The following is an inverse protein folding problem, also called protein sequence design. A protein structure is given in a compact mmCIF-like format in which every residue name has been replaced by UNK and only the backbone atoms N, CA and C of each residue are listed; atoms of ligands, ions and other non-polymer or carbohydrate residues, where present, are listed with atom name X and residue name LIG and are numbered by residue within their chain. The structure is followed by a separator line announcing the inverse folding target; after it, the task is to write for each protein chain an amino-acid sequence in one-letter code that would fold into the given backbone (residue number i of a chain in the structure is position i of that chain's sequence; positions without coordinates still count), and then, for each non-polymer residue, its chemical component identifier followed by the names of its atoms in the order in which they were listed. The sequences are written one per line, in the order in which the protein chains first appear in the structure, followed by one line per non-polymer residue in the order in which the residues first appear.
data_IF_782760543045
#
_entry.id   IF_782760543045
#
_cell.length_a   1.000
_cell.length_b   1.000
_cell.length_c   1.000
_cell.angle_alpha   90.00
_cell.angle_beta   90.00
_cell.angle_gamma   90.00
#
_symmetry.space_group_name_H-M   'P 1'
#
loop_
_entity.id
_entity.type
_entity.pdbx_description
1 polymer ?
#
# COMPACT_ATOMS: atom_id res chain seq x y z
N UNK A 1 55.32 -22.19 -13.22
CA UNK A 1 54.22 -21.77 -14.27
C UNK A 1 53.12 -22.14 -13.63
N UNK A 2 51.68 -20.91 -13.98
CA UNK A 2 50.44 -21.14 -13.74
C UNK A 2 49.80 -21.22 -12.25
N UNK A 3 49.65 -20.50 -12.18
CA UNK A 3 48.36 -20.23 -10.83
C UNK A 3 47.01 -19.62 -11.40
N UNK A 4 46.11 -20.20 -11.12
CA UNK A 4 44.41 -19.90 -11.84
C UNK A 4 43.90 -19.91 -10.53
N UNK A 5 43.87 -19.11 -10.20
CA UNK A 5 42.73 -18.24 -9.73
C UNK A 5 41.11 -18.47 -9.53
N UNK A 6 40.83 -18.29 -7.93
CA UNK A 6 39.77 -17.90 -7.06
C UNK A 6 38.84 -16.60 -7.73
N UNK A 7 37.43 -17.07 -8.32
CA UNK A 7 36.42 -16.04 -8.87
C UNK A 7 36.17 -15.25 -8.32
N UNK A 8 36.58 -14.34 -7.18
CA UNK A 8 35.70 -13.25 -6.50
C UNK A 8 34.70 -12.58 -7.60
N UNK A 9 33.70 -12.53 -7.34
CA UNK A 9 32.76 -11.82 -8.13
C UNK A 9 32.00 -10.85 -6.85
N UNK A 10 32.67 -10.14 -7.38
CA UNK A 10 32.60 -8.29 -6.97
C UNK A 10 30.96 -8.08 -6.77
N UNK A 11 30.76 -7.78 -5.47
CA UNK A 11 29.03 -7.20 -5.58
C UNK A 11 29.39 -5.74 -6.45
N UNK A 12 29.31 -5.59 -6.87
CA UNK A 12 29.60 -3.71 -7.52
C UNK A 12 29.03 -3.06 -9.04
N UNK A 13 27.53 -3.99 -9.25
CA UNK A 13 26.79 -3.30 -10.32
C UNK A 13 25.61 -3.28 -10.27
N UNK A 14 25.26 -2.70 -8.93
CA UNK A 14 23.57 -1.76 -8.91
C UNK A 14 23.83 -0.57 -8.75
N UNK A 15 25.10 -0.20 -8.92
CA UNK A 15 25.08 1.65 -8.88
C UNK A 15 24.86 2.48 -10.50
N UNK A 16 23.64 2.29 -10.54
CA UNK A 16 22.73 2.76 -11.65
C UNK A 16 22.97 4.72 -11.43
N UNK A 17 23.75 5.33 -12.60
CA UNK A 17 24.67 6.07 -12.50
C UNK A 17 23.89 7.48 -12.25
N UNK A 18 23.88 7.79 -11.21
CA UNK A 18 23.76 9.11 -10.55
C UNK A 18 24.50 10.56 -10.88
N UNK A 19 25.24 10.27 -12.25
CA UNK A 19 25.86 11.66 -12.52
C UNK A 19 25.31 12.16 -14.13
N UNK A 20 24.39 13.29 -13.61
CA UNK A 20 24.15 14.54 -14.36
C UNK A 20 23.59 15.15 -13.10
N UNK A 21 23.95 16.52 -12.49
CA UNK A 21 23.34 17.42 -11.75
C UNK A 21 22.31 18.59 -12.48
N UNK A 22 21.30 17.94 -12.71
CA UNK A 22 20.09 18.91 -13.73
C UNK A 22 20.07 19.96 -13.37
N UNK A 23 20.17 21.48 -13.82
CA UNK A 23 19.95 22.73 -13.13
C UNK A 23 19.03 22.39 -12.06
N UNK A 24 19.35 22.87 -10.98
CA UNK A 24 18.78 23.38 -10.20
C UNK A 24 17.59 24.87 -10.26
N UNK A 25 16.56 24.15 -11.00
CA UNK A 25 15.15 25.10 -11.09
C UNK A 25 14.90 25.19 -9.38
N UNK A 26 15.83 26.87 -9.34
CA UNK A 26 14.94 27.13 -8.20
C UNK A 26 13.77 27.55 -8.51
N UNK A 27 12.88 26.59 -7.63
CA UNK A 27 11.20 27.20 -7.61
C UNK A 27 11.01 28.46 -7.19
N UNK A 28 11.14 29.41 -8.16
CA UNK A 28 10.44 30.31 -7.49
C UNK A 28 8.99 30.71 -6.78
N UNK A 29 9.15 31.34 -5.78
CA UNK A 29 8.37 30.98 -4.57
C UNK A 29 8.10 29.92 -3.60
N UNK A 30 9.57 28.83 -3.82
CA UNK A 30 9.54 27.52 -2.93
C UNK A 30 8.90 28.02 -1.50
N UNK A 31 9.59 29.48 -0.78
CA UNK A 31 9.76 29.64 0.57
C UNK A 31 8.09 30.08 0.94
N UNK A 32 7.53 30.69 0.33
CA UNK A 32 6.11 31.11 0.50
C UNK A 32 5.57 29.52 0.29
N UNK A 33 5.55 29.00 -0.40
CA UNK A 33 4.96 27.88 -0.90
C UNK A 33 5.00 26.83 0.87
N UNK A 34 6.36 26.43 1.25
CA UNK A 34 7.08 26.39 2.31
C UNK A 34 5.93 26.62 3.68
N UNK A 35 5.99 27.97 3.36
CA UNK A 35 5.55 28.89 4.86
C UNK A 35 4.28 28.18 4.89
N UNK A 36 3.27 28.72 3.23
CA UNK A 36 1.68 28.84 3.46
C UNK A 36 1.17 26.98 3.69
N UNK A 37 2.10 26.34 3.56
CA UNK A 37 2.26 24.56 4.02
C UNK A 37 2.11 24.43 5.47
N UNK A 38 3.49 24.59 5.41
CA UNK A 38 3.71 24.93 6.86
C UNK A 38 2.09 25.41 8.43
N UNK A 39 1.66 26.53 7.84
CA UNK A 39 0.98 27.34 8.61
C UNK A 39 -0.33 26.79 8.59
N UNK A 40 -0.03 26.37 7.62
CA UNK A 40 -1.87 25.21 6.97
C UNK A 40 -1.81 23.72 7.97
N UNK A 41 -0.78 23.23 7.86
CA UNK A 41 -0.63 22.17 8.54
C UNK A 41 -0.84 22.07 10.03
N UNK A 42 -0.33 23.07 11.01
CA UNK A 42 0.07 23.64 12.05
C UNK A 42 -1.35 24.27 12.72
N UNK A 43 -2.14 24.80 11.56
CA UNK A 43 -3.44 25.34 11.82
C UNK A 43 -4.25 24.04 12.08
N UNK A 44 -4.10 23.19 11.20
CA UNK A 44 -4.91 21.52 11.41
C UNK A 44 -4.29 21.21 12.76
N UNK A 45 -3.27 20.96 13.31
CA UNK A 45 -2.65 20.75 14.27
C UNK A 45 -3.05 21.37 15.37
N UNK A 46 -3.46 22.75 15.75
CA UNK A 46 -4.11 24.03 16.66
C UNK A 46 -5.48 23.54 16.54
N UNK A 47 -6.10 22.98 15.80
CA UNK A 47 -7.43 22.74 16.06
C UNK A 47 -7.84 21.41 16.13
N UNK A 48 -6.80 20.32 16.69
CA UNK A 48 -6.72 18.98 16.73
C UNK A 48 -7.52 18.18 15.68
N UNK A 49 -7.43 18.63 14.25
CA UNK A 49 -8.10 17.87 13.42
C UNK A 49 -6.94 16.78 12.50
N UNK A 50 -5.29 16.98 13.10
CA UNK A 50 -4.51 16.36 11.59
C UNK A 50 -3.27 16.29 13.25
N UNK A 51 -2.83 15.12 13.08
CA UNK A 51 -1.41 14.46 14.07
C UNK A 51 -1.08 13.75 13.13
N UNK A 52 0.65 14.25 12.39
CA UNK A 52 1.08 12.68 11.48
C UNK A 52 2.36 13.67 10.75
N UNK A 53 3.10 13.34 9.92
CA UNK A 53 3.95 13.40 9.38
C UNK A 53 3.82 13.65 7.60
N UNK A 54 4.67 14.99 7.25
CA UNK A 54 4.12 15.37 5.52
C UNK A 54 5.38 15.47 4.64
N UNK A 55 5.64 14.81 3.64
CA UNK A 55 6.51 14.89 2.62
C UNK A 55 5.84 15.78 1.23
N UNK A 56 6.39 16.87 1.21
CA UNK A 56 6.06 17.75 -0.02
C UNK A 56 7.58 17.66 -0.61
N UNK A 57 7.21 17.30 -1.82
CA UNK A 57 7.82 17.36 -3.14
C UNK A 57 7.60 17.78 -4.37
N UNK A 58 8.42 18.68 -4.86
CA UNK A 58 8.39 18.80 -6.22
C UNK A 58 9.72 18.22 -7.38
N UNK A 59 9.44 17.31 -8.09
CA UNK A 59 10.62 17.70 -9.05
C UNK A 59 11.88 16.48 -7.52
N UNK A 60 12.84 16.91 -7.94
CA UNK A 60 14.31 16.38 -6.60
C UNK A 60 14.01 17.26 -5.63
N UNK A 61 13.14 18.17 -5.38
CA UNK A 61 13.37 18.91 -4.61
C UNK A 61 12.24 18.80 -3.53
N UNK A 62 12.59 18.30 -1.95
CA UNK A 62 11.94 18.22 -0.71
C UNK A 62 11.50 19.64 -0.09
N UNK A 63 10.15 20.36 -0.57
CA UNK A 63 9.94 20.93 0.61
C UNK A 63 9.44 21.44 1.76
N UNK A 64 8.84 19.93 2.22
CA UNK A 64 8.48 19.55 3.95
C UNK A 64 8.90 18.22 3.61
N UNK A 65 9.53 18.22 5.01
CA UNK A 65 9.37 16.67 5.51
C UNK A 65 9.87 16.79 7.19
N UNK A 66 8.58 17.32 7.41
CA UNK A 66 8.62 17.19 9.13
C UNK A 66 7.17 16.57 9.44
N UNK A 67 6.93 16.55 11.33
CA UNK A 67 6.64 15.98 11.65
C UNK A 67 5.47 17.21 12.22
N UNK A 68 3.97 16.74 12.72
CA UNK A 68 3.25 17.55 13.32
C UNK A 68 2.66 17.19 13.67
N UNK A 69 2.19 17.53 14.98
CA UNK A 69 1.39 16.98 16.07
C UNK A 69 2.35 15.75 17.32
N UNK A 70 1.48 14.85 17.42
CA UNK A 70 1.94 14.09 18.46
C UNK A 70 1.45 12.24 17.95
N UNK A 71 2.96 11.74 18.24
CA UNK A 71 2.54 10.62 17.95
C UNK A 71 1.66 9.14 18.04
N UNK A 72 1.33 9.44 19.33
CA UNK A 72 0.40 8.74 20.33
C UNK A 72 -0.68 9.66 20.79
N UNK A 73 -1.88 9.05 21.31
CA UNK A 73 -3.12 9.81 21.75
C UNK A 73 -2.98 10.65 22.86
N UNK A 74 -1.90 10.05 23.79
CA UNK A 74 -1.11 10.96 25.00
C UNK A 74 0.06 11.59 24.48
N UNK A 75 -0.02 12.56 24.02
CA UNK A 75 1.31 13.26 23.66
C UNK A 75 2.57 13.26 24.49
N UNK A 76 3.21 12.06 24.48
CA UNK A 76 4.36 11.50 25.32
C UNK A 76 5.47 11.61 24.28
N UNK A 77 5.35 11.90 22.96
CA UNK A 77 5.88 12.07 21.66
C UNK A 77 5.59 12.57 20.86
N UNK A 78 5.92 13.31 19.91
CA UNK A 78 6.21 14.44 19.06
C UNK A 78 6.18 13.20 17.43
N UNK A 79 5.44 13.78 16.32
CA UNK A 79 5.36 12.90 15.45
C UNK A 79 7.16 13.63 14.62
N UNK A 80 7.95 12.74 13.99
CA UNK A 80 9.07 13.36 12.87
C UNK A 80 8.88 12.23 11.91
N UNK A 81 9.88 13.28 10.72
CA UNK A 81 9.52 12.18 9.63
C UNK A 81 10.03 10.90 9.31
N UNK A 82 10.48 10.42 10.80
CA UNK A 82 10.54 9.06 10.58
C UNK A 82 9.88 8.55 11.71
N UNK A 83 8.65 8.79 11.82
CA UNK A 83 7.85 8.02 12.88
C UNK A 83 7.37 6.70 11.65
N UNK A 84 7.12 5.75 12.60
CA UNK A 84 6.36 4.46 11.33
C UNK A 84 4.27 4.63 12.02
N UNK A 85 3.88 4.54 10.89
CA UNK A 85 2.53 4.31 10.82
C UNK A 85 1.73 2.79 10.58
N UNK A 86 0.89 2.56 10.66
CA UNK A 86 0.22 1.71 9.67
C UNK A 86 -0.66 2.19 8.68
N UNK A 87 -0.07 1.70 7.80
CA UNK A 87 -0.22 2.38 6.13
C UNK A 87 -1.86 2.31 5.53
N UNK A 88 -2.31 1.68 6.18
CA UNK A 88 -3.85 0.64 6.38
C UNK A 88 -3.85 -0.22 4.68
N UNK A 89 -4.68 0.48 3.33
CA UNK A 89 -5.08 0.01 2.52
C UNK A 89 -3.96 0.29 0.94
N UNK A 90 -3.08 1.54 1.60
CA UNK A 90 -1.52 1.28 0.99
C UNK A 90 -0.96 0.29 0.91
N UNK A 91 -1.30 -1.02 1.74
CA UNK A 91 -0.66 -2.11 1.75
C UNK A 91 -1.29 -2.85 0.52
N UNK A 92 -2.35 -2.43 -0.37
CA UNK A 92 -2.86 -3.63 -1.13
C UNK A 92 -2.45 -2.80 -2.78
N UNK A 93 -1.23 -1.67 -3.27
CA UNK A 93 -1.01 -1.25 -4.26
C UNK A 93 0.33 -1.85 -4.08
N UNK A 94 1.01 -2.57 -3.33
CA UNK A 94 2.29 -3.15 -3.09
C UNK A 94 2.10 -4.61 -3.15
N UNK A 95 0.55 -4.96 -2.55
CA UNK A 95 0.36 -6.72 -3.16
C UNK A 95 0.00 -6.73 -4.32
N UNK A 96 -0.56 -5.51 -5.20
CA UNK A 96 -1.12 -5.83 -6.56
C UNK A 96 0.47 -5.51 -7.16
N UNK A 97 1.62 -5.07 -7.24
CA UNK A 97 2.50 -5.06 -7.71
C UNK A 97 3.23 -6.63 -7.47
N UNK A 98 3.21 -6.77 -6.19
CA UNK A 98 3.85 -8.64 -6.05
C UNK A 98 3.20 -9.72 -6.78
N UNK A 99 1.84 -9.26 -6.80
CA UNK A 99 1.04 -10.16 -7.81
C UNK A 99 1.03 -10.13 -9.40
N UNK A 100 1.02 -9.28 -9.70
CA UNK A 100 1.74 -8.63 -11.24
C UNK A 100 3.34 -8.69 -11.44
N UNK A 101 3.81 -8.87 -10.31
CA UNK A 101 5.51 -9.81 -10.85
C UNK A 101 5.74 -10.48 -11.04
N UNK A 102 4.59 -11.44 -10.31
CA UNK A 102 4.53 -12.58 -10.22
C UNK A 102 4.04 -13.56 -11.72
N UNK A 103 3.06 -12.76 -12.13
CA UNK A 103 2.59 -12.89 -13.65
C UNK A 103 3.04 -12.56 -14.69
N UNK A 104 4.31 -11.34 -14.53
CA UNK A 104 5.41 -11.22 -15.65
C UNK A 104 6.13 -12.28 -15.24
N UNK A 105 6.45 -12.93 -14.46
CA UNK A 105 7.77 -13.77 -14.50
C UNK A 105 7.15 -15.37 -14.64
N UNK A 106 5.23 -15.74 -15.25
CA UNK A 106 4.87 -16.58 -15.10
C UNK A 106 4.86 -17.49 -14.21
N UNK A 107 4.57 -17.18 -13.39
CA UNK A 107 4.11 -18.18 -12.03
C UNK A 107 3.08 -17.70 -11.13
N UNK A 108 2.53 -16.91 -11.93
CA UNK A 108 0.91 -17.03 -11.83
C UNK A 108 0.33 -15.88 -12.63
N UNK A 109 -0.92 -16.93 -13.04
CA UNK A 109 -1.78 -16.22 -14.13
C UNK A 109 -2.65 -15.23 -13.91
N UNK A 110 -3.25 -13.74 -13.93
CA UNK A 110 -3.61 -12.91 -13.23
C UNK A 110 -5.42 -13.34 -14.01
N UNK A 111 -5.77 -14.22 -14.91
CA UNK A 111 -6.78 -14.33 -15.38
C UNK A 111 -7.15 -15.91 -14.79
N UNK A 112 -6.23 -16.43 -14.37
CA UNK A 112 -6.58 -18.13 -13.29
C UNK A 112 -8.30 -17.78 -12.13
N UNK A 113 -8.80 -18.66 -12.62
CA UNK A 113 -10.04 -18.80 -11.28
C UNK A 113 -8.97 -18.82 -10.17
N UNK A 114 -10.53 -18.26 -8.97
CA UNK A 114 -9.83 -18.41 -7.55
C UNK A 114 -9.79 -19.98 -7.17
N UNK A 115 -10.63 -20.42 -7.72
CA UNK A 115 -11.33 -21.77 -7.26
C UNK A 115 -9.83 -22.62 -7.63
N UNK A 116 -8.50 -22.27 -8.17
CA UNK A 116 -7.66 -22.59 -8.50
C UNK A 116 -6.79 -22.78 -6.60
N UNK A 117 -7.13 -21.94 -6.05
CA UNK A 117 -6.21 -22.00 -4.96
C UNK A 117 -7.04 -22.33 -3.59
N UNK A 118 -8.55 -21.58 -3.68
CA UNK A 118 -10.05 -22.03 -3.07
C UNK A 118 -10.44 -22.79 -3.30
N UNK A 119 -10.79 -24.24 -3.73
CA UNK A 119 -11.59 -25.19 -4.69
C UNK A 119 -13.00 -25.22 -3.84
N UNK A 120 -12.92 -24.83 -2.79
CA UNK A 120 -14.36 -24.93 -2.27
C UNK A 120 -15.01 -23.45 -1.98
N UNK A 121 -14.29 -22.23 -2.37
CA UNK A 121 -14.89 -21.00 -2.64
C UNK A 121 -16.31 -21.14 -3.18
N UNK A 122 -17.69 -20.57 -2.79
CA UNK A 122 -18.56 -20.38 -3.78
C UNK A 122 -18.35 -19.17 -4.66
N UNK A 123 -18.54 -19.72 -6.04
CA UNK A 123 -18.56 -18.64 -7.10
C UNK A 123 -17.27 -18.87 -7.45
N UNK A 124 -15.90 -19.49 -6.72
CA UNK A 124 -14.51 -19.44 -7.11
C UNK A 124 -14.10 -19.67 -8.73
N UNK A 125 -14.86 -20.21 -9.59
CA UNK A 125 -14.72 -20.83 -10.88
C UNK A 125 -15.44 -19.51 -11.83
N UNK A 126 -16.17 -18.24 -11.12
CA UNK A 126 -16.47 -16.99 -11.68
C UNK A 126 -15.66 -16.19 -11.91
N UNK A 127 -14.83 -16.01 -10.30
CA UNK A 127 -14.10 -14.73 -10.25
C UNK A 127 -12.63 -15.31 -10.42
N UNK A 128 -11.89 -14.13 -11.46
CA UNK A 128 -10.76 -13.92 -11.37
C UNK A 128 -9.49 -13.44 -10.14
N UNK A 129 -8.10 -13.92 -10.56
CA UNK A 129 -7.22 -12.37 -9.40
C UNK A 129 -7.23 -11.28 -10.08
N UNK A 130 -7.69 -10.92 -11.33
CA UNK A 130 -8.10 -9.72 -11.67
C UNK A 130 -8.85 -9.41 -11.32
N UNK A 131 -9.74 -10.09 -11.15
CA UNK A 131 -11.13 -9.02 -10.40
C UNK A 131 -10.59 -9.06 -9.08
N UNK A 132 -10.13 -9.56 -8.31
CA UNK A 132 -9.28 -9.71 -6.73
C UNK A 132 -8.79 -8.11 -7.19
N UNK A 133 -7.74 -7.62 -7.62
CA UNK A 133 -7.02 -6.93 -7.93
C UNK A 133 -7.57 -5.01 -8.37
N UNK A 134 -8.65 -5.22 -9.46
CA UNK A 134 -9.19 -4.47 -9.52
C UNK A 134 -10.55 -4.39 -9.03
N UNK A 135 -11.17 -4.75 -7.59
CA UNK A 135 -11.83 -4.72 -6.95
C UNK A 135 -13.07 -4.80 -8.07
N UNK A 136 -13.31 -5.98 -8.59
CA UNK A 136 -14.59 -6.06 -9.62
C UNK A 136 -15.10 -7.35 -9.06
N UNK A 137 -14.54 -8.49 -8.60
CA UNK A 137 -15.01 -9.62 -7.85
C UNK A 137 -16.18 -9.78 -7.76
N UNK A 138 -17.17 -8.47 -6.62
CA UNK A 138 -18.96 -8.75 -6.17
C UNK A 138 -18.50 -9.63 -4.85
N UNK A 139 -17.48 -9.85 -4.79
CA UNK A 139 -17.21 -10.56 -2.79
C UNK A 139 -17.44 -9.83 -2.04
N UNK A 140 -18.58 -10.18 -1.11
CA UNK A 140 -19.02 -9.19 0.09
C UNK A 140 -17.79 -8.94 0.46
N UNK A 141 -18.03 -7.68 0.97
CA UNK A 141 -16.61 -7.24 1.76
C UNK A 141 -17.00 -7.09 3.49
N UNK A 142 -15.93 -8.07 4.02
CA UNK A 142 -16.17 -8.31 5.21
C UNK A 142 -15.87 -7.00 6.35
N UNK A 143 -15.97 -6.11 6.11
CA UNK A 143 -15.77 -4.85 7.20
C UNK A 143 -17.23 -4.78 7.20
N UNK A 144 -17.97 -4.70 6.09
CA UNK A 144 -19.55 -4.07 5.86
C UNK A 144 -20.47 -5.63 6.98
N UNK A 145 -19.72 -6.39 7.62
CA UNK A 145 -20.51 -7.18 8.30
C UNK A 145 -20.70 -6.43 9.60
N UNK A 146 -21.97 -6.92 10.22
CA UNK A 146 -22.47 -6.24 11.99
C UNK A 146 -21.38 -6.94 12.54
N UNK A 147 -20.86 -8.12 12.94
CA UNK A 147 -20.02 -8.66 13.47
C UNK A 147 -17.96 -7.94 13.14
N UNK A 148 -18.09 -6.90 12.39
CA UNK A 148 -16.75 -6.46 11.96
C UNK A 148 -15.96 -6.56 13.08
N UNK A 149 -16.62 -5.24 13.97
CA UNK A 149 -16.10 -4.82 15.51
C UNK A 149 -15.40 -5.52 15.84
N UNK A 150 -16.21 -6.81 16.11
CA UNK A 150 -15.77 -7.69 17.16
C UNK A 150 -15.19 -8.96 16.75
N UNK A 151 -14.63 -8.97 15.42
CA UNK A 151 -14.11 -10.28 14.67
C UNK A 151 -12.37 -9.49 14.29
N UNK A 152 -12.42 -7.89 14.08
CA UNK A 152 -10.98 -7.11 14.01
C UNK A 152 -10.06 -6.91 14.78
N UNK A 153 -11.08 -7.62 16.27
CA UNK A 153 -9.93 -7.44 17.17
C UNK A 153 -9.04 -8.87 17.74
N UNK A 154 -9.80 -10.26 16.87
CA UNK A 154 -9.41 -11.15 17.30
C UNK A 154 -8.20 -12.15 16.15
N UNK A 155 -7.65 -12.51 16.89
CA UNK A 155 -6.12 -13.26 15.99
C UNK A 155 -6.88 -14.57 14.98
N UNK A 156 -7.01 -14.22 13.79
CA UNK A 156 -7.93 -14.91 12.72
C UNK A 156 -6.81 -15.56 11.98
N UNK A 157 -6.48 -16.56 11.33
CA UNK A 157 -5.67 -17.38 10.33
C UNK A 157 -6.53 -16.40 9.21
N UNK A 158 -5.99 -17.08 7.73
CA UNK A 158 -6.54 -16.15 6.41
C UNK A 158 -7.69 -17.41 6.15
N UNK A 159 -7.69 -18.59 6.38
CA UNK A 159 -8.83 -19.35 6.28
C UNK A 159 -9.67 -18.95 7.52
N UNK A 160 -9.73 -18.66 8.19
CA UNK A 160 -10.60 -18.43 9.75
C UNK A 160 -11.37 -16.96 8.66
N UNK A 161 -10.52 -15.99 8.56
CA UNK A 161 -11.30 -14.49 7.88
C UNK A 161 -11.81 -14.98 7.07
N UNK A 162 -11.40 -16.10 5.57
CA UNK A 162 -12.67 -16.71 4.67
C UNK A 162 -13.84 -16.78 5.07
N UNK A 163 -13.65 -18.00 6.30
CA UNK A 163 -15.16 -18.26 6.86
C UNK A 163 -16.11 -17.50 7.39
N UNK A 164 -15.53 -16.14 7.64
CA UNK A 164 -16.42 -14.93 8.33
C UNK A 164 -17.46 -14.67 6.84
N UNK A 165 -16.98 -14.61 5.68
CA UNK A 165 -17.70 -13.80 4.66
C UNK A 165 -17.77 -14.58 3.45
N UNK A 166 -17.43 -15.79 3.44
CA UNK A 166 -17.07 -16.77 2.32
C UNK A 166 -18.65 -17.23 2.02
N UNK A 167 -19.88 -17.25 2.59
CA UNK A 167 -21.07 -17.82 2.57
C UNK A 167 -22.13 -16.65 1.98
N UNK A 168 -21.36 -15.07 2.20
CA UNK A 168 -22.12 -14.18 1.60
C UNK A 168 -22.57 -14.05 0.30
N UNK A 169 -23.74 -13.60 -0.45
CA UNK A 169 -24.04 -13.59 -2.07
C UNK A 169 -23.23 -12.59 -2.51
N UNK A 170 -22.55 -12.94 -3.69
CA UNK A 170 -22.16 -11.68 -4.49
C UNK A 170 -23.05 -11.09 -4.69
N UNK A 171 -22.51 -9.51 -4.54
CA UNK A 171 -23.03 -8.49 -4.50
C UNK A 171 -23.44 -7.93 -6.01
N UNK A 172 -22.75 -8.42 -6.79
CA UNK A 172 -22.81 -8.01 -8.29
C UNK A 172 -21.98 -9.33 -9.32
N UNK A 173 -22.35 -9.28 -10.60
CA UNK A 173 -21.36 -10.41 -11.18
C UNK A 173 -19.76 -9.97 -11.21
N UNK A 174 -19.21 -11.18 -11.31
CA UNK A 174 -17.84 -10.45 -11.51
C UNK A 174 -17.41 -9.87 -12.54
N UNK A 175 -16.95 -8.75 -12.54
CA UNK A 175 -16.50 -7.84 -13.53
C UNK A 175 -17.86 -6.99 -14.20
N UNK A 176 -18.85 -6.84 -13.50
CA UNK A 176 -19.78 -6.37 -13.93
C UNK A 176 -19.80 -5.05 -13.45
N UNK A 177 -19.18 -4.96 -12.47
CA UNK A 177 -18.92 -3.32 -11.64
C UNK A 177 -17.76 -3.61 -10.94
N UNK A 178 -17.39 -2.53 -9.99
CA UNK A 178 -16.53 -1.67 -9.36
C UNK A 178 -16.98 -1.60 -7.91
N UNK A 179 -16.63 -2.07 -6.90
CA UNK A 179 -16.71 -1.92 -5.87
C UNK A 179 -15.92 -2.66 -4.77
N UNK A 180 -15.22 -1.45 -4.10
CA UNK A 180 -13.81 -1.60 -3.01
C UNK A 180 -14.54 -2.81 -2.67
N UNK A 181 -13.67 -3.67 -2.17
CA UNK A 181 -13.43 -4.94 -0.88
C UNK A 181 -12.57 -4.98 -0.29
N UNK A 182 -12.31 -5.28 0.64
CA UNK A 182 -11.26 -5.80 1.54
C UNK A 182 -10.97 -7.17 1.90
N UNK A 183 -11.80 -8.06 1.30
CA UNK A 183 -11.76 -9.11 0.78
C UNK A 183 -11.46 -9.76 0.07
N UNK A 184 -10.43 -8.81 -0.79
CA UNK A 184 -10.13 -9.13 -2.04
C UNK A 184 -8.26 -9.33 -1.48
#
# INVERSE_FOLDING_TARGET
MESSKTHGQDKSSYLCGLKKKSPLITLENADSIIQQADDYLQSLVNDKVFSGSVLIARNDQILILKGYGCSEYICQEKNTSQTIYRIGSVTKPLTAIIVLKLHERKQLDIKNKISLYYPDYPHGNEITIKNLLSNTSGIFNYTDLEIFEQKCTENLTIDQLIEVFKTEPLQFKPGSEYSYSNSN
#
